data_IF_530310458775
#
_entry.id   IF_530310458775
#
_cell.length_a   1.000
_cell.length_b   1.000
_cell.length_c   1.000
_cell.angle_alpha   90.00
_cell.angle_beta   90.00
_cell.angle_gamma   90.00
#
_symmetry.space_group_name_H-M   'P 1'
#
loop_
_entity.id
_entity.type
_entity.pdbx_description
1 polymer ?
#
# COMPACT_ATOMS: atom_id res chain seq x y z
N UNK A 1 2.74 20.46 -14.21
CA UNK A 1 2.52 19.06 -14.15
C UNK A 1 1.27 19.00 -14.43
N UNK A 2 0.52 19.26 -13.32
CA UNK A 2 -1.33 18.84 -12.88
C UNK A 2 -2.14 19.69 -13.46
N UNK A 3 -1.84 20.99 -13.62
CA UNK A 3 -2.54 21.69 -14.35
C UNK A 3 -2.65 21.40 -15.73
N UNK A 4 -1.90 20.55 -16.17
CA UNK A 4 -2.13 19.70 -17.90
C UNK A 4 -2.90 18.45 -18.03
N UNK A 5 -3.17 18.33 -16.76
CA UNK A 5 -3.98 17.02 -16.69
C UNK A 5 -5.41 16.88 -17.36
N UNK A 6 -6.08 16.01 -18.25
CA UNK A 6 -7.31 15.87 -18.54
C UNK A 6 -8.45 15.85 -17.47
N UNK A 7 -9.31 15.90 -17.77
CA UNK A 7 -10.61 15.63 -16.74
C UNK A 7 -10.55 14.24 -16.45
N UNK A 8 -10.18 13.44 -16.97
CA UNK A 8 -10.03 12.03 -17.02
C UNK A 8 -8.88 11.38 -16.23
N UNK A 9 -7.58 12.43 -15.85
CA UNK A 9 -6.80 12.13 -15.70
C UNK A 9 -6.91 12.82 -14.42
N UNK A 10 -7.53 13.44 -13.88
CA UNK A 10 -7.75 13.29 -12.39
C UNK A 10 -8.02 12.40 -11.23
N UNK A 11 -7.25 12.41 -10.55
CA UNK A 11 -8.24 11.38 -8.76
C UNK A 11 -9.20 11.41 -8.50
N UNK A 12 -10.22 11.01 -8.14
CA UNK A 12 -11.21 11.51 -7.78
C UNK A 12 -11.87 10.46 -6.19
N UNK A 13 -12.66 11.07 -5.36
CA UNK A 13 -12.82 9.71 -4.10
C UNK A 13 -14.01 10.77 -3.76
N UNK A 14 -15.09 9.25 -3.75
CA UNK A 14 -16.42 9.53 -3.33
C UNK A 14 -16.75 8.66 -2.26
N UNK A 15 -16.90 9.08 -0.85
CA UNK A 15 -17.73 8.59 -0.15
C UNK A 15 -18.97 8.02 -0.34
N UNK A 16 -19.60 7.08 -0.24
CA UNK A 16 -20.89 6.19 -0.88
C UNK A 16 -21.54 6.19 0.65
N UNK A 17 -21.30 6.00 1.53
CA UNK A 17 -21.76 5.14 2.49
C UNK A 17 -20.63 5.39 3.92
N UNK A 18 -21.35 5.39 5.50
CA UNK A 18 -20.43 5.59 6.61
C UNK A 18 -21.41 5.17 7.66
N UNK A 19 -21.02 3.86 8.51
CA UNK A 19 -21.60 3.41 9.47
C UNK A 19 -20.85 2.91 10.97
N UNK A 20 -21.56 3.30 12.10
CA UNK A 20 -21.03 3.06 13.57
C UNK A 20 -21.60 1.51 13.53
N UNK A 21 -20.89 0.68 13.92
CA UNK A 21 -21.86 -0.53 14.41
C UNK A 21 -23.07 -1.17 13.33
N UNK A 22 -22.73 -1.39 12.20
CA UNK A 22 -23.81 -1.46 11.48
C UNK A 22 -25.01 -0.44 11.06
N UNK A 23 -25.01 0.53 11.72
CA UNK A 23 -26.18 1.84 12.12
C UNK A 23 -25.43 3.07 11.26
N UNK A 24 -25.86 3.77 10.20
CA UNK A 24 -25.51 5.00 9.33
C UNK A 24 -25.12 5.67 10.29
N UNK A 25 -24.40 7.00 9.97
CA UNK A 25 -24.04 8.00 10.77
C UNK A 25 -23.77 9.34 9.19
N UNK A 26 -24.41 10.07 9.65
CA UNK A 26 -23.99 11.44 8.93
C UNK A 26 -22.19 11.78 8.88
N UNK A 27 -22.14 12.37 7.52
CA UNK A 27 -21.22 13.00 7.27
C UNK A 27 -20.67 14.40 6.56
N UNK A 28 -19.78 15.01 7.03
CA UNK A 28 -19.46 16.62 6.00
C UNK A 28 -18.45 16.18 5.12
N UNK A 29 -18.08 16.34 3.94
CA UNK A 29 -16.88 16.68 3.00
C UNK A 29 -16.64 17.57 3.25
N UNK A 30 -15.47 18.13 3.65
CA UNK A 30 -14.62 19.48 3.55
C UNK A 30 -13.15 19.49 3.23
N UNK A 31 -13.12 19.39 1.79
CA UNK A 31 -11.82 19.01 1.22
C UNK A 31 -11.42 17.84 0.85
N UNK A 32 -10.36 17.73 1.86
CA UNK A 32 -9.90 16.45 1.95
C UNK A 32 -10.08 15.56 3.36
N UNK A 33 -10.77 16.39 3.88
CA UNK A 33 -11.36 16.00 5.15
C UNK A 33 -12.84 15.91 5.16
N UNK A 34 -13.07 14.38 5.63
CA UNK A 34 -14.46 14.29 6.44
C UNK A 34 -14.77 14.06 8.08
N UNK A 35 -15.35 14.80 8.15
CA UNK A 35 -16.25 14.67 9.09
C UNK A 35 -17.22 14.00 9.71
N UNK A 36 -17.17 12.95 10.48
CA UNK A 36 -18.12 11.90 10.82
C UNK A 36 -18.22 11.96 12.54
N UNK A 37 -20.21 12.17 12.47
CA UNK A 37 -20.76 12.37 13.46
C UNK A 37 -21.24 11.04 14.47
N UNK A 38 -20.33 10.35 15.27
CA UNK A 38 -20.75 8.74 16.18
C UNK A 38 -22.06 9.29 16.57
N UNK A 39 -22.68 8.12 16.33
CA UNK A 39 -24.21 7.93 17.10
C UNK A 39 -23.84 7.99 18.23
N UNK A 40 -23.11 7.19 18.55
CA UNK A 40 -22.18 6.76 20.44
C UNK A 40 -21.25 7.15 20.46
N UNK A 41 -20.50 8.21 21.30
CA UNK A 41 -19.66 8.38 21.81
C UNK A 41 -18.54 7.01 22.03
N UNK A 42 -16.98 7.03 21.42
CA UNK A 42 -16.18 6.00 21.90
C UNK A 42 -16.09 6.68 23.02
N UNK A 43 -16.22 5.67 24.27
CA UNK A 43 -15.89 6.29 25.75
C UNK A 43 -14.26 5.05 25.47
N UNK A 44 -13.49 5.20 27.25
CA UNK A 44 -12.36 5.33 27.47
C UNK A 44 -12.24 3.87 27.55
N UNK A 45 -11.55 2.94 26.70
CA UNK A 45 -11.06 1.54 26.72
C UNK A 45 -11.66 0.29 26.02
N UNK A 46 -13.07 1.35 25.25
CA UNK A 46 -14.24 0.68 24.93
C UNK A 46 -13.41 0.87 23.23
N UNK A 47 -14.08 -0.10 22.28
CA UNK A 47 -14.44 -0.16 20.78
C UNK A 47 -15.09 -0.40 20.04
N UNK A 48 -14.81 0.64 18.55
CA UNK A 48 -16.16 0.64 17.85
C UNK A 48 -15.90 0.23 16.06
N UNK A 49 -17.09 -0.05 15.89
CA UNK A 49 -16.37 -0.30 14.18
C UNK A 49 -16.88 1.06 13.61
N UNK A 50 -16.13 1.25 12.52
CA UNK A 50 -16.88 2.13 11.55
C UNK A 50 -16.58 1.01 10.03
N UNK A 51 -17.60 1.13 9.52
CA UNK A 51 -17.09 0.86 7.87
C UNK A 51 -17.61 1.92 7.29
N UNK A 52 -16.92 2.19 6.21
CA UNK A 52 -17.11 2.92 4.75
C UNK A 52 -16.86 2.11 3.81
N UNK A 53 -17.85 2.60 2.69
CA UNK A 53 -17.73 2.22 1.63
C UNK A 53 -17.65 3.57 0.18
N UNK A 54 -16.34 3.47 -0.33
CA UNK A 54 -15.95 4.43 -1.51
C UNK A 54 -16.10 4.19 -2.93
N UNK A 55 -15.99 4.81 -3.41
CA UNK A 55 -15.73 4.72 -5.04
C UNK A 55 -14.19 5.77 -5.05
N UNK A 56 -13.19 5.61 -6.06
CA UNK A 56 -12.32 6.21 -6.66
C UNK A 56 -11.99 6.30 -8.23
N UNK A 57 -11.87 7.19 -8.64
CA UNK A 57 -10.67 7.06 -10.17
C UNK A 57 -9.29 7.23 -9.50
N UNK A 58 -8.52 6.47 -9.93
CA UNK A 58 -6.85 6.26 -10.08
C UNK A 58 -6.66 7.35 -11.15
N UNK A 59 -5.79 8.42 -10.26
CA UNK A 59 -5.25 9.41 -11.14
C UNK A 59 -4.08 8.71 -12.63
N UNK A 60 -3.82 9.79 -13.48
CA UNK A 60 -2.45 9.57 -14.20
C UNK A 60 -1.02 10.08 -13.32
N UNK A 61 -0.77 9.09 -12.81
CA UNK A 61 0.71 9.30 -12.64
C UNK A 61 1.41 10.60 -12.28
N UNK A 62 1.49 11.29 -11.71
CA UNK A 62 2.42 12.75 -11.40
C UNK A 62 3.39 12.47 -10.47
N UNK A 63 2.96 11.97 -9.34
CA UNK A 63 3.85 11.87 -8.10
C UNK A 63 3.64 9.93 -7.49
N UNK A 64 3.39 9.81 -6.48
CA UNK A 64 3.38 8.47 -6.06
C UNK A 64 2.16 7.26 -6.15
N UNK A 65 1.18 8.31 -5.91
CA UNK A 65 -0.18 7.65 -6.53
C UNK A 65 -0.74 7.78 -8.18
N UNK A 66 -1.05 6.70 -8.76
CA UNK A 66 -1.48 6.62 -10.02
C UNK A 66 -1.35 5.60 -10.80
N UNK A 67 -2.15 5.61 -12.19
CA UNK A 67 -2.30 5.04 -13.12
C UNK A 67 -1.16 4.96 -14.18
N UNK A 68 -0.32 4.64 -14.80
CA UNK A 68 0.36 4.44 -16.10
C UNK A 68 1.40 5.46 -15.88
N UNK A 69 2.58 5.28 -14.88
CA UNK A 69 3.66 6.24 -14.48
C UNK A 69 4.38 6.57 -16.04
N UNK A 70 5.77 7.22 -15.95
CA UNK A 70 6.73 7.46 -16.70
C UNK A 70 7.24 6.52 -16.74
N UNK A 71 7.67 5.40 -16.11
CA UNK A 71 8.75 4.13 -16.38
C UNK A 71 8.01 2.75 -16.64
N UNK A 72 6.56 3.39 -16.82
CA UNK A 72 5.84 2.09 -17.58
C UNK A 72 4.54 1.42 -16.19
N UNK A 73 4.95 1.60 -15.40
CA UNK A 73 4.00 1.18 -13.94
C UNK A 73 2.87 1.29 -13.95
N UNK A 74 2.07 0.46 -14.46
CA UNK A 74 0.30 0.26 -14.50
C UNK A 74 -0.41 1.22 -13.73
N UNK A 75 -0.47 0.44 -12.38
CA UNK A 75 -0.53 1.21 -11.23
C UNK A 75 0.58 1.11 -9.86
N UNK A 76 0.24 2.56 -9.45
CA UNK A 76 1.43 2.45 -7.92
C UNK A 76 0.58 3.67 -7.02
N UNK A 77 -0.11 2.77 -5.54
CA UNK A 77 -1.16 2.99 -5.06
C UNK A 77 -1.19 3.61 -3.98
N UNK A 78 -0.63 4.45 -3.24
CA UNK A 78 -0.83 5.53 -2.35
C UNK A 78 -1.70 5.96 -1.88
N UNK A 79 -1.60 6.45 -0.55
CA UNK A 79 -2.69 7.16 -0.18
C UNK A 79 -4.30 7.10 -0.95
N UNK A 80 -4.40 5.62 -0.73
CA UNK A 80 -5.50 5.33 -2.07
C UNK A 80 -6.97 4.96 -1.49
N UNK A 81 -7.13 5.12 0.15
CA UNK A 81 -8.47 4.73 0.86
C UNK A 81 -8.30 6.11 1.95
N UNK A 82 -9.30 6.12 2.61
CA UNK A 82 -9.49 7.18 3.34
C UNK A 82 -9.00 6.78 4.44
N UNK A 83 -8.37 7.45 5.35
CA UNK A 83 -7.62 7.05 6.39
C UNK A 83 -8.03 7.97 7.83
N UNK A 84 -8.61 7.30 8.92
CA UNK A 84 -8.53 7.91 10.05
C UNK A 84 -7.41 8.78 10.87
N UNK A 85 -7.89 10.40 10.74
CA UNK A 85 -6.90 11.04 11.58
C UNK A 85 -6.92 10.79 12.98
N UNK A 86 -5.15 11.04 13.30
CA UNK A 86 -4.96 10.53 14.39
C UNK A 86 -5.85 11.46 15.91
N UNK A 87 -5.70 11.07 16.30
CA UNK A 87 -6.49 11.98 17.73
C UNK A 87 -4.79 11.31 19.70
N UNK A 88 -4.66 12.73 19.47
CA UNK A 88 -3.82 12.89 21.04
C UNK A 88 -4.49 13.69 22.07
N UNK A 89 -3.53 14.05 22.36
CA UNK A 89 -3.85 14.96 23.70
C UNK A 89 -4.08 16.50 23.33
N UNK A 90 -3.34 16.57 21.87
CA UNK A 90 -3.65 18.21 21.16
C UNK A 90 -5.32 18.17 20.50
N UNK A 91 -5.89 16.49 20.10
CA UNK A 91 -7.20 16.41 19.79
C UNK A 91 -6.71 16.13 18.37
N UNK A 92 -8.02 15.58 17.60
CA UNK A 92 -7.93 15.29 15.70
C UNK A 92 -6.74 16.03 15.18
N UNK A 93 -5.72 15.51 14.68
CA UNK A 93 -5.01 15.82 13.62
C UNK A 93 -5.62 16.27 11.90
N UNK A 94 -6.64 16.73 12.01
CA UNK A 94 -7.51 16.70 11.24
C UNK A 94 -6.76 18.16 10.03
N UNK A 95 -5.87 18.13 9.72
CA UNK A 95 -5.25 19.28 8.58
C UNK A 95 -5.49 18.66 7.38
N UNK A 96 -5.40 19.23 6.23
CA UNK A 96 -5.66 19.13 5.21
C UNK A 96 -3.76 19.19 4.57
N UNK A 97 -3.31 18.37 3.50
CA UNK A 97 -2.50 17.95 3.36
C UNK A 97 -1.79 19.25 2.24
N UNK A 98 -1.15 19.69 3.07
CA UNK A 98 0.21 21.15 2.29
C UNK A 98 1.13 21.02 2.28
N UNK A 99 1.83 20.29 1.73
CA UNK A 99 3.30 20.55 2.08
C UNK A 99 4.26 19.68 3.15
N UNK A 100 3.03 19.06 3.62
CA UNK A 100 3.58 17.98 4.77
C UNK A 100 3.90 16.57 4.93
N UNK A 101 4.34 15.65 5.58
CA UNK A 101 4.22 14.45 5.37
C UNK A 101 3.26 14.03 6.16
N UNK A 102 2.71 12.74 5.57
CA UNK A 102 1.18 11.91 5.66
C UNK A 102 1.73 11.39 7.20
N UNK A 103 0.63 11.48 7.71
CA UNK A 103 0.23 11.05 9.51
C UNK A 103 -0.90 9.61 9.41
N UNK A 104 -0.32 8.47 9.70
CA UNK A 104 -1.07 7.72 9.87
C UNK A 104 -1.02 6.49 11.05
N UNK A 105 -2.12 6.58 11.97
CA UNK A 105 -2.37 5.77 13.32
C UNK A 105 -2.12 3.98 12.50
N UNK A 106 -0.91 3.80 13.52
CA UNK A 106 -0.62 2.55 13.76
C UNK A 106 -1.76 1.35 14.06
N UNK A 107 -1.43 0.13 13.53
CA UNK A 107 -2.51 -0.60 13.57
C UNK A 107 -1.80 -1.72 12.66
N UNK A 108 -3.01 -3.05 12.96
CA UNK A 108 -3.13 -4.15 11.30
C UNK A 108 -3.87 -4.30 10.55
N UNK A 109 -3.37 -4.18 9.65
CA UNK A 109 -4.35 -4.34 8.29
C UNK A 109 -4.19 -5.76 7.39
N UNK A 110 -5.51 -5.71 7.16
CA UNK A 110 -5.87 -6.66 6.47
C UNK A 110 -6.54 -6.41 5.33
N UNK A 111 -5.60 -6.69 3.88
CA UNK A 111 -5.81 -5.85 2.75
C UNK A 111 -6.32 -6.98 1.35
N UNK A 112 -7.32 -6.88 0.62
CA UNK A 112 -7.91 -7.80 -0.20
C UNK A 112 -7.99 -7.12 -1.18
N UNK A 113 -7.30 -7.13 -2.51
CA UNK A 113 -7.36 -6.62 -3.51
C UNK A 113 -7.86 -7.84 -5.07
N UNK A 114 -8.85 -7.25 -5.82
CA UNK A 114 -9.23 -8.21 -6.49
C UNK A 114 -8.53 -7.18 -8.32
N UNK A 115 -7.65 -8.08 -9.06
CA UNK A 115 -7.30 -7.39 -9.64
C UNK A 115 -7.28 -8.24 -10.88
N UNK A 116 -7.19 -8.23 -12.56
CA UNK A 116 -6.74 -9.28 -13.37
C UNK A 116 -5.98 -9.86 -12.87
N UNK A 117 -5.90 -11.38 -13.24
CA UNK A 117 -5.31 -12.67 -12.80
C UNK A 117 -3.45 -12.36 -13.56
N UNK A 118 -3.41 -11.45 -14.99
CA UNK A 118 -1.82 -11.38 -15.42
C UNK A 118 -0.96 -10.12 -14.67
N UNK A 119 -1.76 -9.47 -13.60
CA UNK A 119 -0.93 -8.80 -12.68
C UNK A 119 -0.13 -9.07 -11.42
N UNK A 120 1.12 -8.79 -11.12
CA UNK A 120 2.13 -8.85 -10.25
C UNK A 120 1.89 -7.88 -9.63
N UNK A 121 0.96 -8.38 -8.10
CA UNK A 121 0.88 -7.05 -7.19
C UNK A 121 2.40 -7.30 -5.84
N UNK A 122 2.92 -6.45 -5.69
CA UNK A 122 3.61 -5.86 -4.55
C UNK A 122 3.24 -4.85 -3.70
N UNK A 123 3.55 -5.18 -2.24
CA UNK A 123 3.02 -4.50 -1.33
C UNK A 123 3.33 -4.40 0.00
N UNK A 124 2.53 -3.71 1.24
CA UNK A 124 2.92 -3.86 2.46
C UNK A 124 2.37 -4.80 2.99
N UNK A 125 3.13 -5.59 3.83
CA UNK A 125 2.40 -6.96 4.75
C UNK A 125 2.99 -8.46 3.96
N UNK A 126 2.36 -9.32 4.72
CA UNK A 126 2.81 -10.62 4.06
C UNK A 126 1.80 -11.18 3.35
N UNK A 127 1.91 -11.67 2.22
CA UNK A 127 1.02 -12.28 0.95
C UNK A 127 0.34 -13.57 1.89
N UNK A 128 -1.10 -14.37 2.09
CA UNK A 128 -1.46 -15.04 3.17
C UNK A 128 -1.85 -16.39 1.88
N UNK A 129 -2.58 -15.95 0.62
CA UNK A 129 -2.63 -16.95 -0.12
C UNK A 129 -1.52 -17.48 -1.32
N UNK A 130 -0.61 -17.26 -0.95
CA UNK A 130 0.74 -17.22 -2.08
C UNK A 130 0.46 -18.55 -3.11
N UNK A 131 -0.28 -19.54 -2.76
CA UNK A 131 -0.27 -20.65 -3.61
C UNK A 131 -1.45 -20.37 -4.58
N UNK A 132 -2.67 -19.83 -4.01
CA UNK A 132 -3.75 -19.57 -4.85
C UNK A 132 -3.10 -18.49 -5.87
N UNK A 133 -2.27 -17.66 -5.32
CA UNK A 133 -1.43 -16.50 -6.11
C UNK A 133 -0.72 -16.97 -7.22
N UNK A 134 0.31 -17.87 -7.17
CA UNK A 134 1.40 -17.95 -7.82
C UNK A 134 2.51 -16.42 -8.10
N UNK A 135 2.88 -16.04 -8.93
CA UNK A 135 3.62 -14.76 -9.20
C UNK A 135 4.92 -15.27 -8.55
N UNK A 136 5.41 -16.17 -8.29
CA UNK A 136 6.87 -16.21 -7.38
C UNK A 136 6.54 -15.90 -5.65
N UNK A 137 5.54 -15.78 -5.50
CA UNK A 137 4.89 -16.11 -4.02
C UNK A 137 5.06 -17.28 -3.41
N UNK A 138 4.59 -18.48 -4.81
CA UNK A 138 4.12 -19.28 -4.27
C UNK A 138 5.19 -20.28 -3.92
N UNK A 139 4.75 -21.22 -3.04
CA UNK A 139 6.07 -21.88 -2.34
C UNK A 139 5.90 -23.35 -3.69
N UNK A 140 7.35 -23.05 -3.94
CA UNK A 140 7.51 -24.55 -5.44
C UNK A 140 7.69 -26.11 -5.28
N UNK A 141 7.13 -26.35 -3.82
CA UNK A 141 7.68 -27.41 -3.44
C UNK A 141 5.82 -27.79 -3.50
N UNK A 142 4.93 -26.89 -3.31
CA UNK A 142 3.40 -27.23 -3.27
C UNK A 142 2.57 -27.14 -4.60
N UNK A 143 2.00 -27.66 -4.86
CA UNK A 143 0.66 -27.26 -5.77
C UNK A 143 0.56 -25.98 -5.82
N UNK A 144 0.13 -25.46 -7.26
CA UNK A 144 -0.31 -24.58 -7.06
C UNK A 144 -1.78 -24.40 -7.60
N UNK A 145 -2.71 -23.78 -6.46
CA UNK A 145 -4.34 -23.85 -6.42
C UNK A 145 -5.04 -22.49 -7.13
N UNK A 146 -3.62 -21.67 -8.31
CA UNK A 146 -4.63 -20.77 -9.13
C UNK A 146 -6.34 -21.05 -9.25
N UNK A 147 -7.22 -20.02 -8.42
CA UNK A 147 -8.63 -20.44 -9.24
C UNK A 147 -8.87 -19.89 -11.10
N UNK A 148 -9.53 -20.80 -11.61
CA UNK A 148 -9.64 -20.47 -13.26
C UNK A 148 -10.86 -19.51 -13.31
N UNK A 149 -10.52 -17.95 -12.82
CA UNK A 149 -11.39 -16.54 -13.14
C UNK A 149 -10.24 -15.62 -14.09
N UNK A 150 -11.08 -14.55 -13.87
CA UNK A 150 -10.17 -13.81 -15.11
C UNK A 150 -9.65 -12.53 -13.82
N UNK A 151 -9.95 -12.78 -12.79
CA UNK A 151 -8.63 -11.72 -11.52
C UNK A 151 -8.98 -12.30 -10.60
N UNK A 152 -7.57 -12.19 -9.64
CA UNK A 152 -7.40 -13.13 -9.17
C UNK A 152 -7.20 -12.09 -7.70
N UNK A 153 -7.72 -12.65 -6.17
CA UNK A 153 -7.64 -12.09 -5.05
C UNK A 153 -6.83 -12.16 -4.52
N UNK A 154 -5.69 -11.23 -4.32
CA UNK A 154 -5.05 -11.21 -3.28
C UNK A 154 -5.16 -10.59 -1.70
N UNK A 155 -4.54 -11.33 -0.76
CA UNK A 155 -4.79 -11.57 0.21
C UNK A 155 -3.46 -11.11 1.48
N UNK A 156 -3.03 -9.84 1.90
CA UNK A 156 -2.23 -9.20 2.67
C UNK A 156 -2.90 -9.05 4.12
N UNK A 157 -1.86 -9.39 4.81
CA UNK A 157 -2.02 -9.04 6.15
C UNK A 157 -1.02 -8.47 6.57
N UNK A 158 -0.56 -7.15 7.37
CA UNK A 158 0.44 -5.83 7.69
C UNK A 158 0.18 -5.86 8.99
N UNK A 159 0.89 -6.93 10.30
CA UNK A 159 1.13 -6.30 11.34
C UNK A 159 1.48 -4.86 11.62
N UNK A 160 1.10 -4.25 12.64
CA UNK A 160 1.33 -3.31 13.63
C UNK A 160 2.27 -2.11 12.17
N UNK A 161 1.65 -1.84 11.19
CA UNK A 161 1.96 -0.43 10.50
C UNK A 161 1.18 0.61 10.52
N UNK A 162 1.43 1.68 9.91
CA UNK A 162 0.75 3.05 9.80
C UNK A 162 0.04 2.91 8.55
N UNK A 163 0.48 2.52 7.97
CA UNK A 163 0.17 3.04 5.92
C UNK A 163 -0.12 1.47 5.30
N UNK A 164 -0.97 1.41 4.00
CA UNK A 164 -0.44 0.03 3.31
C UNK A 164 -0.80 0.60 1.81
N UNK A 165 0.63 0.56 1.07
CA UNK A 165 1.02 0.80 -0.25
C UNK A 165 1.05 -0.44 -0.81
N UNK A 166 0.84 -0.31 -2.26
CA UNK A 166 1.32 -1.41 -2.94
C UNK A 166 1.06 -0.96 -4.71
N UNK A 167 1.77 -1.73 -5.44
CA UNK A 167 2.27 -1.46 -7.05
C UNK A 167 1.52 -2.64 -7.97
N UNK A 168 1.12 -2.64 -8.67
CA UNK A 168 0.78 -3.61 -9.38
C UNK A 168 0.96 -3.79 -11.40
N UNK A 169 1.54 -4.14 -11.81
CA UNK A 169 2.31 -4.32 -13.25
C UNK A 169 2.15 -5.58 -13.87
N UNK A 170 1.37 -6.38 -14.90
CA UNK A 170 1.76 -7.61 -16.14
C UNK A 170 3.33 -7.73 -15.85
N UNK A 171 3.42 -6.81 -16.73
CA UNK A 171 5.28 -7.38 -16.53
C UNK A 171 6.40 -6.82 -15.27
N UNK A 172 5.72 -6.94 -14.35
CA UNK A 172 7.30 -6.90 -13.14
C UNK A 172 7.53 -8.39 -12.89
N UNK A 173 9.37 -8.32 -13.18
CA UNK A 173 9.53 -9.34 -12.18
C UNK A 173 9.34 -9.31 -10.96
N UNK A 174 9.47 -10.42 -10.37
CA UNK A 174 9.56 -10.66 -9.12
C UNK A 174 10.43 -11.36 -8.60
N UNK A 175 11.24 -10.93 -7.19
CA UNK A 175 12.64 -11.59 -7.52
C UNK A 175 12.37 -11.87 -5.61
N UNK A 176 13.00 -12.57 -4.96
CA UNK A 176 13.00 -12.66 -4.02
C UNK A 176 14.73 -13.30 -3.05
N UNK A 177 15.14 -12.17 -2.24
CA UNK A 177 16.30 -13.07 -1.72
C UNK A 177 15.97 -12.84 -0.41
N UNK A 178 17.17 -13.38 -0.07
CA UNK A 178 17.19 -13.81 1.63
C UNK A 178 18.08 -12.20 1.85
N UNK A 179 17.63 -11.68 3.36
CA UNK A 179 18.40 -10.46 3.56
C UNK A 179 18.60 -11.00 5.18
N UNK A 180 18.96 -9.98 5.93
CA UNK A 180 19.60 -10.43 7.51
C UNK A 180 18.93 -10.62 8.48
N UNK A 181 18.85 -11.69 9.31
CA UNK A 181 18.13 -12.31 10.02
C UNK A 181 16.84 -12.83 9.52
N UNK A 182 17.15 -13.71 8.27
CA UNK A 182 15.87 -14.56 7.69
C UNK A 182 15.24 -13.39 7.16
N UNK A 183 14.79 -12.12 6.79
CA UNK A 183 14.30 -11.23 6.50
C UNK A 183 14.03 -11.30 4.59
N UNK A 184 12.59 -11.77 4.07
CA UNK A 184 12.58 -12.25 2.57
C UNK A 184 12.73 -10.82 2.43
N UNK A 185 13.49 -10.04 1.02
CA UNK A 185 13.75 -9.14 0.62
C UNK A 185 12.86 -9.10 -0.70
N UNK A 186 11.53 -8.41 -1.09
CA UNK A 186 10.97 -8.78 -2.34
C UNK A 186 10.98 -7.55 -3.18
N UNK A 187 11.27 -8.27 -4.31
CA UNK A 187 11.96 -7.04 -5.51
C UNK A 187 10.95 -7.54 -6.75
N UNK A 188 9.95 -6.11 -7.08
CA UNK A 188 9.45 -6.28 -7.87
C UNK A 188 9.76 -4.71 -9.14
N UNK A 189 9.67 -5.19 -10.28
CA UNK A 189 10.70 -4.48 -11.36
C UNK A 189 9.93 -4.73 -12.29
N UNK A 190 10.57 -3.85 -13.67
CA UNK A 190 9.89 -3.67 -15.10
C UNK A 190 11.84 -4.54 -15.59
N UNK A 191 11.18 -5.62 -16.58
CA UNK A 191 12.57 -5.88 -17.35
C UNK A 191 13.39 -5.41 -17.91
N UNK A 192 12.95 -4.30 -18.05
CA UNK A 192 14.07 -3.35 -18.28
C UNK A 192 14.88 -2.28 -17.35
N UNK A 193 14.39 -2.82 -16.39
CA UNK A 193 15.42 -1.62 -14.97
C UNK A 193 16.59 -3.06 -14.81
N UNK A 194 17.78 -3.10 -15.39
CA UNK A 194 18.84 -3.79 -15.63
C UNK A 194 19.77 -3.44 -13.80
N UNK A 195 19.41 -1.94 -13.39
CA UNK A 195 20.31 -1.61 -12.08
C UNK A 195 19.38 -2.43 -10.99
N UNK A 196 18.62 -2.70 -11.29
CA UNK A 196 17.28 -3.63 -10.15
C UNK A 196 18.09 -4.73 -9.67
N UNK A 197 19.47 -5.78 -10.07
CA UNK A 197 19.59 -6.65 -9.85
C UNK A 197 21.03 -6.00 -9.33
N UNK A 198 21.49 -5.27 -8.86
CA UNK A 198 22.47 -4.37 -8.29
C UNK A 198 21.78 -3.92 -7.39
N UNK A 199 20.94 -3.61 -6.86
CA UNK A 199 20.38 -2.85 -5.48
C UNK A 199 20.09 -3.87 -5.19
N UNK A 200 19.85 -5.39 -5.49
CA UNK A 200 19.42 -6.93 -4.38
C UNK A 200 20.67 -6.51 -3.24
N UNK A 201 22.15 -6.92 -3.64
CA UNK A 201 23.02 -6.83 -2.60
C UNK A 201 23.11 -5.76 -1.81
N UNK A 202 22.85 -3.90 -2.53
CA UNK A 202 22.89 -2.85 -1.60
C UNK A 202 21.82 -2.90 -0.81
N UNK A 203 20.73 -4.10 -0.83
CA UNK A 203 19.70 -3.31 -0.37
C UNK A 203 19.85 -4.98 1.42
N UNK A 204 20.56 -5.31 0.72
CA UNK A 204 21.17 -6.51 2.10
C UNK A 204 21.84 -6.19 2.60
N UNK A 205 22.63 -4.80 2.03
CA UNK A 205 24.23 -4.47 3.05
C UNK A 205 23.45 -3.21 3.64
N UNK A 206 22.62 -2.47 3.25
CA UNK A 206 21.64 -1.19 3.67
C UNK A 206 21.05 -1.70 5.36
N UNK A 207 19.98 -2.79 4.86
CA UNK A 207 19.61 -3.75 5.93
C UNK A 207 20.51 -4.39 7.12
N UNK A 208 21.44 -4.85 7.06
CA UNK A 208 23.03 -5.15 7.81
C UNK A 208 22.87 -3.63 8.27
N UNK A 209 23.74 -2.63 7.66
CA UNK A 209 23.92 -1.69 8.74
C UNK A 209 22.49 -0.62 9.65
N UNK A 210 21.87 -1.10 8.77
CA UNK A 210 20.23 -0.18 10.03
C UNK A 210 20.11 -1.27 11.41
N UNK A 211 20.00 -2.87 10.94
CA UNK A 211 20.16 -3.55 12.19
C UNK A 211 21.37 -3.67 13.13
N UNK A 212 22.38 -3.24 12.30
CA UNK A 212 23.45 -3.23 13.75
C UNK A 212 23.88 -1.72 14.81
N UNK A 213 23.37 -0.89 13.68
CA UNK A 213 23.96 0.60 14.12
C UNK A 213 22.25 1.28 14.96
N UNK A 214 21.19 1.05 14.31
CA UNK A 214 19.43 1.39 14.87
C UNK A 214 18.55 0.81 15.39
N UNK A 215 18.87 -0.94 14.81
CA UNK A 215 18.20 -1.51 15.55
C UNK A 215 17.47 -2.79 14.51
N UNK A 216 17.39 -4.19 15.08
CA UNK A 216 16.64 -5.08 14.08
C UNK A 216 15.47 -4.91 13.45
N UNK A 217 15.30 -5.33 12.43
CA UNK A 217 13.94 -4.55 11.22
C UNK A 217 13.03 -5.55 11.82
N UNK A 218 12.25 -5.39 12.13
CA UNK A 218 11.13 -5.98 12.97
C UNK A 218 9.84 -6.70 12.92
N UNK A 219 10.09 -6.53 11.44
CA UNK A 219 9.35 -7.53 10.46
C UNK A 219 10.07 -8.40 9.66
N UNK A 220 9.47 -10.04 8.92
CA UNK A 220 10.04 -11.02 8.62
C UNK A 220 10.41 -10.98 7.04
N UNK A 221 9.60 -9.27 6.26
CA UNK A 221 9.53 -9.16 4.69
C UNK A 221 10.04 -7.84 4.85
N UNK A 222 10.01 -7.32 3.76
CA UNK A 222 10.35 -5.99 2.55
C UNK A 222 10.35 -6.48 1.58
N UNK A 223 9.38 -5.12 0.89
CA UNK A 223 9.26 -4.97 -0.19
C UNK A 223 9.95 -3.88 -1.01
N UNK A 224 10.07 -4.25 -2.05
CA UNK A 224 10.87 -2.92 -2.63
C UNK A 224 10.81 -3.04 -4.07
N UNK A 225 9.90 -1.91 -4.61
CA UNK A 225 8.89 -2.24 -5.59
C UNK A 225 9.42 -0.95 -6.47
N UNK A 226 9.03 -0.95 -7.76
CA UNK A 226 9.32 0.17 -8.63
C UNK A 226 8.02 0.89 -9.07
N UNK A 227 7.87 1.56 -8.56
CA UNK A 227 6.69 2.62 -8.09
C UNK A 227 6.15 3.90 -9.12
N UNK A 228 6.32 4.38 -8.33
CA UNK A 228 5.90 6.18 -8.45
C UNK A 228 7.21 6.98 -8.73
N UNK A 229 6.69 8.36 -8.62
CA UNK A 229 7.83 9.68 -8.76
C UNK A 229 8.12 10.04 -7.89
N UNK A 230 9.81 9.78 -7.69
CA UNK A 230 10.67 9.57 -6.59
C UNK A 230 10.56 8.35 -5.59
N UNK A 231 11.07 8.30 -4.60
CA UNK A 231 10.97 7.07 -3.48
C UNK A 231 9.92 7.42 -2.20
N UNK A 232 9.65 6.34 -1.86
CA UNK A 232 8.59 6.56 -0.36
C UNK A 232 8.85 5.29 -0.04
N UNK A 233 8.98 5.46 1.28
CA UNK A 233 9.18 4.62 2.75
C UNK A 233 8.58 4.62 3.41
N UNK A 234 7.36 2.76 3.22
CA UNK A 234 6.50 2.39 4.23
C UNK A 234 7.00 1.32 5.13
N UNK A 235 6.25 1.18 6.18
CA UNK A 235 6.46 0.28 6.84
C UNK A 235 6.18 -1.53 6.13
N UNK A 236 7.32 -1.74 6.22
CA UNK A 236 7.24 -3.30 5.16
C UNK A 236 7.22 -3.31 3.78
N UNK A 237 7.35 -1.65 2.97
CA UNK A 237 7.26 -1.59 1.44
C UNK A 237 7.67 -0.18 1.49
N UNK A 238 8.67 0.03 0.19
CA UNK A 238 9.01 0.96 -0.15
C UNK A 238 9.08 0.64 -2.10
N UNK A 239 8.23 2.38 -2.49
CA UNK A 239 8.53 2.33 -3.71
C UNK A 239 9.45 3.08 -4.20
N UNK A 240 10.43 3.12 -5.42
CA UNK A 240 11.39 3.81 -5.82
C UNK A 240 11.10 3.96 -7.37
N UNK A 241 11.69 4.62 -7.52
CA UNK A 241 12.05 4.98 -9.59
C UNK A 241 12.84 3.56 -10.18
N UNK A 242 12.80 3.92 -10.94
CA UNK A 242 13.01 2.44 -11.96
C UNK A 242 14.53 2.47 -12.34
N UNK A 243 15.02 3.53 -12.21
CA UNK A 243 16.63 3.67 -12.49
C UNK A 243 16.78 4.54 -14.01
#
# INVERSE_FOLDING_TARGET
>A
RIGLLKEDEFGEMTVLGLSQNGDPIEFIEQETILLARLNKPLLPGKKTKLQMSFKGRVPKQIRRSGRNNKDGVALSMTQWYPKLAEYDFEGWHANPYIGREFHGVWGNYTVSLSIDKDYVVGGTGYLQNAQEIGHGYENKKKPLKRPDTKKLTWLFYAPNVHDFAWAADPDFVHDVIEGPNDVALHFLYKTHAENWKKLQQHSVDLMTFFNKNIGPYPWEQYSIIQGGDGGMEYAMCTLITGG
#
